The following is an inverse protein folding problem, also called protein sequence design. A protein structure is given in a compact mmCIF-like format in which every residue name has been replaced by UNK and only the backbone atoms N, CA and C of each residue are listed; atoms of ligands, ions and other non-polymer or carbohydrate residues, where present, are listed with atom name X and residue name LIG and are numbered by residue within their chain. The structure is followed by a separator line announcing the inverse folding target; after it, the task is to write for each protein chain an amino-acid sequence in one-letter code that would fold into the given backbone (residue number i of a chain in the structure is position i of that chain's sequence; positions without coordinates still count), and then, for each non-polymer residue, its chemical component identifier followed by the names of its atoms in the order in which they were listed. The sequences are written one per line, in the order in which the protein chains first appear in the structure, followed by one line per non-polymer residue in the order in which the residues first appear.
data_IF_173169000617
#
_entry.id   IF_173169000617
#
_cell.length_a   1.000
_cell.length_b   1.000
_cell.length_c   1.000
_cell.angle_alpha   90.00
_cell.angle_beta   90.00
_cell.angle_gamma   90.00
#
_symmetry.space_group_name_H-M   'P 1'
#
loop_
_entity.id
_entity.type
_entity.pdbx_description
1 polymer ?
#
# COMPACT_ATOMS: atom_id res chain seq x y z
N UNK A 1 68.32 52.87 -3.21
CA UNK A 1 67.62 52.96 -4.32
C UNK A 1 66.27 52.37 -3.95
N UNK A 2 64.86 51.93 -3.63
CA UNK A 2 63.84 51.87 -2.73
C UNK A 2 63.21 50.60 -3.56
N UNK A 3 63.11 49.33 -2.55
CA UNK A 3 63.20 48.10 -2.98
C UNK A 3 61.46 47.75 -2.10
N UNK A 4 60.54 48.31 -3.53
CA UNK A 4 58.92 48.10 -2.45
C UNK A 4 58.41 46.54 -2.38
N UNK A 5 58.70 46.32 -1.06
CA UNK A 5 58.24 44.57 -0.77
C UNK A 5 56.47 44.53 -0.73
N UNK A 6 56.05 44.28 -1.31
CA UNK A 6 54.80 43.76 -2.20
C UNK A 6 54.26 42.24 -1.05
N UNK A 7 53.81 42.94 -0.03
CA UNK A 7 52.89 41.91 1.18
C UNK A 7 52.09 41.22 0.28
N UNK A 8 51.83 40.57 -0.32
CA UNK A 8 50.99 39.19 -0.86
C UNK A 8 50.30 38.71 0.76
N UNK A 9 49.14 39.16 1.01
CA UNK A 9 48.23 38.38 2.00
C UNK A 9 47.02 37.78 1.56
N UNK A 10 47.66 36.49 1.51
CA UNK A 10 47.17 35.27 1.40
C UNK A 10 45.94 35.10 2.67
N UNK A 11 44.72 36.17 2.06
CA UNK A 11 43.15 35.59 2.63
C UNK A 11 42.92 34.16 2.14
N UNK A 12 43.42 32.71 3.59
CA UNK A 12 42.89 31.62 3.59
C UNK A 12 41.37 31.80 3.91
N UNK A 13 41.11 31.52 2.92
CA UNK A 13 39.17 31.13 2.33
C UNK A 13 38.92 29.85 2.88
N UNK A 14 38.90 30.04 4.29
CA UNK A 14 38.36 28.57 5.01
C UNK A 14 37.08 28.30 4.25
N UNK A 15 37.02 27.72 3.40
CA UNK A 15 35.70 26.79 2.63
C UNK A 15 35.62 25.37 3.77
N UNK A 16 34.42 25.94 5.26
CA UNK A 16 33.85 25.00 5.90
C UNK A 16 33.12 24.07 4.99
N UNK A 17 32.99 23.00 4.82
CA UNK A 17 32.32 22.13 4.09
C UNK A 17 30.93 22.24 5.03
N UNK A 18 29.78 22.85 4.53
CA UNK A 18 28.46 22.35 5.19
C UNK A 18 27.85 21.19 5.26
N UNK A 19 28.37 19.98 6.05
CA UNK A 19 27.85 18.80 6.44
C UNK A 19 26.58 19.28 6.64
N UNK A 20 25.56 19.62 5.42
CA UNK A 20 24.03 19.41 5.19
C UNK A 20 23.79 18.34 6.10
N UNK A 21 23.80 17.58 7.28
CA UNK A 21 23.63 16.24 7.35
C UNK A 21 21.61 16.35 7.47
N UNK A 22 21.38 16.26 6.16
CA UNK A 22 19.92 15.63 6.01
C UNK A 22 19.42 14.46 7.16
N UNK A 23 18.89 15.30 8.19
CA UNK A 23 17.92 14.84 9.03
C UNK A 23 17.17 14.58 8.00
N UNK A 24 17.32 13.02 7.99
CA UNK A 24 16.51 12.29 7.46
C UNK A 24 15.79 11.64 8.52
N UNK A 25 14.44 13.14 8.88
CA UNK A 25 13.28 12.67 10.01
C UNK A 25 12.61 11.72 9.51
N UNK A 26 12.80 10.49 9.85
CA UNK A 26 11.80 9.56 9.58
C UNK A 26 11.03 9.77 10.36
N UNK A 27 10.30 10.31 10.04
CA UNK A 27 8.48 10.69 10.14
C UNK A 27 7.90 9.82 10.30
N UNK A 28 7.93 8.85 11.97
CA UNK A 28 7.45 7.77 11.87
C UNK A 28 5.68 8.12 11.73
N UNK A 29 5.29 7.60 10.73
CA UNK A 29 3.96 7.93 9.93
C UNK A 29 2.98 7.29 10.89
N UNK A 30 2.20 7.50 11.58
CA UNK A 30 1.47 6.83 12.67
C UNK A 30 0.98 5.84 11.75
N UNK A 31 0.21 4.87 12.32
CA UNK A 31 -0.15 3.69 11.90
C UNK A 31 -1.78 4.19 10.98
N UNK A 32 -2.60 4.82 11.91
CA UNK A 32 -3.95 6.01 11.22
C UNK A 32 -3.84 6.53 10.31
N UNK A 33 -2.68 7.09 9.86
CA UNK A 33 -2.49 7.71 8.63
C UNK A 33 -2.05 7.29 7.19
N UNK A 34 -0.98 5.68 7.88
CA UNK A 34 -1.20 5.49 6.70
C UNK A 34 -2.00 4.44 6.02
N UNK A 35 -3.02 3.86 6.83
CA UNK A 35 -4.41 3.05 6.68
C UNK A 35 -5.10 4.57 6.00
N UNK A 36 -5.54 5.52 6.36
CA UNK A 36 -5.85 6.72 5.39
C UNK A 36 -5.63 7.00 4.35
N UNK A 37 -4.52 7.27 4.17
CA UNK A 37 -3.70 7.31 3.17
C UNK A 37 -4.02 6.71 1.83
N UNK A 38 -3.79 5.02 2.03
CA UNK A 38 -3.93 4.03 1.69
C UNK A 38 -5.48 3.98 1.50
N UNK A 39 -6.52 4.00 2.15
CA UNK A 39 -8.13 3.83 1.66
C UNK A 39 -7.94 5.37 0.75
N UNK A 40 -7.55 6.57 1.28
CA UNK A 40 -7.87 7.62 -0.13
C UNK A 40 -7.29 7.36 -1.38
N UNK A 41 -6.25 6.62 -1.36
CA UNK A 41 -5.83 6.38 -3.25
C UNK A 41 -6.60 5.18 -3.52
N UNK A 42 -6.48 3.98 -2.59
CA UNK A 42 -7.44 3.26 -3.23
C UNK A 42 -9.28 3.73 -3.81
N UNK A 43 -9.44 4.32 -3.07
CA UNK A 43 -10.80 5.41 -3.72
C UNK A 43 -10.47 6.19 -5.32
N UNK A 44 -9.54 6.41 -4.85
CA UNK A 44 -9.06 7.26 -6.01
C UNK A 44 -8.59 6.17 -7.56
N UNK A 45 -9.14 5.19 -7.40
CA UNK A 45 -7.90 4.08 -8.32
C UNK A 45 -6.62 4.22 -8.69
N UNK A 46 -5.89 4.90 -7.34
CA UNK A 46 -4.42 4.85 -7.46
C UNK A 46 -4.24 3.68 -7.13
N UNK A 47 -4.25 2.98 -7.74
CA UNK A 47 -4.14 0.68 -6.45
C UNK A 47 -2.21 0.98 -6.48
N UNK A 48 -1.66 1.16 -7.54
CA UNK A 48 -0.33 1.09 -7.24
C UNK A 48 0.34 2.19 -6.33
N UNK A 49 -0.34 3.35 -6.58
CA UNK A 49 0.36 4.11 -4.87
C UNK A 49 -0.49 3.57 -3.57
N UNK A 50 -1.39 3.07 -3.61
CA UNK A 50 -2.13 2.54 -2.51
C UNK A 50 -1.77 1.22 -1.50
N UNK A 51 -0.76 0.30 -2.45
CA UNK A 51 -0.22 -0.76 -1.71
C UNK A 51 1.00 -0.34 -1.25
N UNK A 52 1.80 0.38 -0.94
CA UNK A 52 2.63 1.14 0.05
C UNK A 52 2.36 1.32 1.66
N UNK A 53 1.20 2.34 1.10
CA UNK A 53 0.81 2.53 2.46
C UNK A 53 -0.06 1.48 3.61
N UNK A 54 -0.66 0.90 2.77
CA UNK A 54 -1.39 -0.05 3.22
C UNK A 54 -0.52 -1.49 3.66
N UNK A 55 0.55 -1.96 2.87
CA UNK A 55 1.11 -2.85 3.64
C UNK A 55 2.19 -2.28 4.39
N UNK A 56 2.34 -1.13 4.72
CA UNK A 56 2.90 -0.29 5.83
C UNK A 56 2.61 -0.29 7.09
N UNK A 57 0.82 0.07 6.77
CA UNK A 57 -0.11 -0.66 7.97
C UNK A 57 -0.19 -1.61 8.53
N UNK A 58 -0.45 -2.48 7.66
CA UNK A 58 -0.34 -4.10 8.19
C UNK A 58 0.71 -4.55 8.76
N UNK A 59 2.05 -4.31 8.26
CA UNK A 59 3.30 -5.06 9.21
C UNK A 59 3.71 -3.87 10.24
N UNK A 60 2.42 -3.18 11.01
CA UNK A 60 2.79 -2.06 12.00
C UNK A 60 2.94 -3.46 13.80
N UNK A 61 4.20 -3.66 14.09
CA UNK A 61 4.00 -4.41 15.18
C UNK A 61 4.34 -3.28 16.66
N UNK A 62 3.19 -2.95 16.55
CA UNK A 62 3.38 -1.50 18.32
C UNK A 62 4.35 -1.17 18.71
N UNK A 63 5.20 -0.27 17.82
CA UNK A 63 5.84 0.71 18.80
C UNK A 63 5.29 1.14 19.43
N UNK A 64 6.22 1.88 19.91
CA UNK A 64 5.89 2.47 21.21
C UNK A 64 4.76 3.98 21.01
N UNK A 65 3.85 4.10 22.27
CA UNK A 65 2.91 5.15 21.69
C UNK A 65 1.67 5.17 20.06
N UNK A 66 1.61 4.14 19.25
CA UNK A 66 1.11 4.08 18.66
C UNK A 66 -0.02 2.93 19.06
N UNK A 67 -1.28 3.11 18.56
CA UNK A 67 -2.12 1.56 18.82
C UNK A 67 -2.14 1.00 17.49
N UNK A 68 -1.99 -0.59 18.04
CA UNK A 68 -1.91 -1.48 16.82
C UNK A 68 -3.16 -1.42 15.90
N UNK A 69 -3.22 -1.87 14.79
CA UNK A 69 -4.12 -1.99 14.02
C UNK A 69 -5.27 -2.84 14.51
N UNK A 70 -6.20 -2.31 14.83
CA UNK A 70 -7.67 -3.68 14.90
C UNK A 70 -7.55 -4.57 13.75
N UNK A 71 -8.49 -5.82 14.75
CA UNK A 71 -8.53 -6.89 13.32
C UNK A 71 -9.12 -6.06 12.18
N UNK A 72 -10.68 -5.91 12.18
CA UNK A 72 -11.07 -5.43 11.66
C UNK A 72 -10.35 -4.38 10.17
N UNK A 73 -9.49 -3.57 11.20
CA UNK A 73 -9.18 -2.94 10.14
C UNK A 73 -7.53 -3.45 9.20
N UNK A 74 -7.06 -4.03 10.17
CA UNK A 74 -6.02 -5.20 9.09
C UNK A 74 -6.77 -5.71 8.04
N UNK A 75 -8.17 -6.37 8.53
CA UNK A 75 -8.85 -7.19 7.46
C UNK A 75 -9.18 -6.36 6.62
N UNK A 76 -9.95 -4.98 6.31
CA UNK A 76 -9.96 -4.18 5.16
C UNK A 76 -8.81 -3.48 4.80
N UNK A 77 -7.76 -3.11 5.24
CA UNK A 77 -6.49 -3.12 4.44
C UNK A 77 -5.83 -4.17 3.97
N UNK A 78 -5.87 -5.66 4.08
CA UNK A 78 -5.69 -6.57 3.52
C UNK A 78 -6.82 -7.14 2.28
N UNK A 79 -8.10 -6.89 2.10
CA UNK A 79 -9.44 -6.30 1.29
C UNK A 79 -8.47 -5.88 -0.03
N UNK A 80 -8.40 -4.53 0.96
CA UNK A 80 -7.95 -3.68 -0.79
C UNK A 80 -6.87 -3.83 -1.40
N UNK A 81 -5.87 -4.69 -0.52
CA UNK A 81 -4.66 -4.52 -1.45
C UNK A 81 -4.74 -5.83 -2.25
N UNK A 82 -5.75 -6.82 -2.17
CA UNK A 82 -5.99 -8.00 -2.70
C UNK A 82 -6.63 -7.27 -4.41
N UNK A 83 -7.68 -6.44 -3.72
CA UNK A 83 -8.49 -5.82 -4.75
C UNK A 83 -7.11 -5.14 -5.89
N UNK A 84 -6.65 -4.45 -4.99
CA UNK A 84 -5.35 -3.63 -5.48
C UNK A 84 -4.83 -4.12 -6.79
N UNK A 85 -4.03 -5.76 -6.54
CA UNK A 85 -3.14 -6.45 -7.33
C UNK A 85 -4.17 -7.28 -8.23
N UNK A 86 -5.53 -7.32 -8.15
CA UNK A 86 -6.08 -7.53 -9.33
C UNK A 86 -6.81 -6.73 -10.48
N UNK A 87 -6.35 -5.49 -9.79
CA UNK A 87 -7.05 -3.91 -10.85
C UNK A 87 -5.63 -3.90 -11.54
N UNK A 88 -4.60 -4.29 -11.18
CA UNK A 88 -3.46 -4.14 -11.67
C UNK A 88 -2.91 -5.50 -12.76
N UNK A 89 -3.62 -6.08 -12.43
CA UNK A 89 -3.86 -7.50 -13.52
C UNK A 89 -2.02 -8.33 -12.85
N UNK A 90 -1.91 -8.15 -11.62
CA UNK A 90 -0.76 -9.25 -10.82
C UNK A 90 -0.97 -10.47 -10.97
N UNK A 91 0.07 -11.27 -11.63
CA UNK A 91 -0.06 -12.59 -12.05
C UNK A 91 -0.36 -13.41 -11.14
N UNK A 92 -0.46 -13.42 -9.51
CA UNK A 92 -1.07 -14.13 -8.76
C UNK A 92 -2.31 -13.91 -7.98
N UNK A 93 -2.62 -12.58 -8.67
CA UNK A 93 -4.12 -11.51 -7.90
C UNK A 93 -5.30 -12.80 -7.75
N UNK A 94 -5.68 -13.93 -7.94
CA UNK A 94 -6.86 -15.15 -8.37
C UNK A 94 -6.46 -15.57 -6.63
N UNK A 95 -4.94 -16.16 -6.71
CA UNK A 95 -4.64 -17.28 -5.77
C UNK A 95 -4.16 -15.99 -4.42
N UNK A 96 -4.70 -14.62 -4.09
CA UNK A 96 -4.16 -13.77 -3.33
C UNK A 96 -5.69 -13.58 -2.97
N UNK A 97 -6.27 -13.49 -3.99
CA UNK A 97 -8.21 -13.04 -3.75
C UNK A 97 -8.55 -14.75 -2.54
N UNK A 98 -8.10 -15.87 -3.22
CA UNK A 98 -8.87 -16.70 -2.74
C UNK A 98 -7.81 -17.28 -1.24
N UNK A 99 -6.90 -16.46 -0.95
CA UNK A 99 -5.68 -16.53 0.35
C UNK A 99 -6.80 -15.83 1.04
N UNK A 100 -7.28 -14.67 0.74
CA UNK A 100 -7.83 -13.82 1.47
C UNK A 100 -9.73 -14.47 1.89
N UNK A 101 -9.72 -15.16 0.98
CA UNK A 101 -11.31 -15.98 1.74
C UNK A 101 -11.23 -16.64 2.85
N UNK A 102 -9.80 -17.31 2.40
CA UNK A 102 -9.42 -18.97 3.47
C UNK A 102 -9.27 -18.49 4.79
N UNK A 103 -8.46 -16.97 4.88
CA UNK A 103 -7.89 -16.13 5.56
C UNK A 103 -9.15 -15.58 6.83
N UNK A 104 -9.97 -15.24 6.10
CA UNK A 104 -11.76 -14.09 6.33
C UNK A 104 -12.72 -15.16 5.46
N UNK A 105 -12.97 -16.45 6.33
CA UNK A 105 -14.24 -17.17 5.63
C UNK A 105 -15.73 -16.15 5.94
N UNK A 106 -15.48 -15.20 7.55
CA UNK A 106 -17.21 -14.59 7.49
C UNK A 106 -16.81 -13.04 7.35
N UNK A 107 -15.80 -12.89 5.92
CA UNK A 107 -15.67 -11.63 6.05
C UNK A 107 -16.86 -10.71 4.35
N UNK A 108 -17.21 -9.59 5.10
CA UNK A 108 -18.41 -8.96 4.08
C UNK A 108 -17.86 -9.40 2.66
N UNK A 109 -16.71 -8.73 2.89
CA UNK A 109 -16.41 -8.77 1.24
C UNK A 109 -16.23 -9.95 0.06
N UNK A 110 -16.68 -10.99 0.76
CA UNK A 110 -16.33 -12.40 -0.08
C UNK A 110 -17.45 -12.21 -1.24
N UNK A 111 -18.65 -11.80 -0.95
CA UNK A 111 -19.47 -12.06 -2.65
C UNK A 111 -18.58 -11.11 -3.90
N UNK A 112 -18.13 -9.73 -2.85
CA UNK A 112 -16.95 -8.90 -4.31
C UNK A 112 -16.05 -9.83 -4.57
N UNK A 113 -15.40 -10.75 -3.64
CA UNK A 113 -14.43 -11.41 -3.92
C UNK A 113 -14.74 -12.53 -4.99
N UNK A 114 -15.11 -13.52 -4.27
CA UNK A 114 -16.44 -13.86 -5.84
C UNK A 114 -16.66 -13.50 -7.21
N UNK A 115 -16.97 -12.32 -7.48
CA UNK A 115 -17.42 -12.28 -8.52
C UNK A 115 -16.17 -11.12 -9.34
N UNK A 116 -15.08 -11.25 -8.22
CA UNK A 116 -13.67 -10.74 -9.09
C UNK A 116 -13.07 -12.24 -9.68
N UNK A 117 -12.97 -13.29 -9.17
CA UNK A 117 -12.37 -14.12 -9.25
C UNK A 117 -13.24 -15.00 -10.40
N UNK A 118 -14.62 -14.81 -10.43
CA UNK A 118 -15.28 -15.20 -11.59
C UNK A 118 -14.90 -14.11 -13.03
N UNK A 119 -14.98 -13.37 -12.76
CA UNK A 119 -14.18 -12.35 -13.99
C UNK A 119 -12.88 -12.57 -14.26
N UNK A 120 -12.00 -13.02 -13.53
CA UNK A 120 -10.88 -13.31 -13.90
C UNK A 120 -10.90 -15.20 -15.00
N UNK A 121 -11.98 -15.18 -14.45
CA UNK A 121 -11.82 -16.60 -15.00
C UNK A 121 -12.33 -16.78 -16.61
N UNK A 122 -13.64 -15.98 -16.42
CA UNK A 122 -14.45 -15.98 -17.56
C UNK A 122 -13.35 -15.00 -18.80
N UNK A 123 -12.71 -14.12 -18.65
CA UNK A 123 -11.57 -13.33 -19.36
C UNK A 123 -10.41 -14.73 -19.65
N UNK A 124 -10.30 -15.78 -18.99
CA UNK A 124 -9.35 -16.45 -19.31
C UNK A 124 -10.26 -17.58 -20.00
N UNK A 125 -11.59 -16.88 -20.61
CA UNK A 125 -11.99 -18.56 -21.24
C UNK A 125 -12.78 -19.84 -20.46
N UNK A 126 -12.58 -19.99 -18.92
CA UNK A 126 -12.58 -20.78 -17.99
C UNK A 126 -14.17 -20.70 -17.87
N UNK A 127 -15.05 -20.89 -18.68
CA UNK A 127 -16.57 -20.55 -18.23
C UNK A 127 -17.04 -21.17 -17.12
N UNK A 128 -16.79 -22.19 -17.01
CA UNK A 128 -17.22 -23.76 -16.17
C UNK A 128 -17.00 -23.19 -14.42
N UNK A 129 -15.45 -22.46 -14.69
CA UNK A 129 -14.60 -22.14 -13.16
C UNK A 129 -15.66 -20.94 -12.71
N UNK A 130 -15.58 -19.94 -13.58
CA UNK A 130 -16.08 -18.47 -13.31
C UNK A 130 -17.51 -18.97 -13.11
N UNK A 131 -18.20 -19.60 -13.38
CA UNK A 131 -20.29 -20.08 -13.23
C UNK A 131 -19.80 -20.94 -11.39
N UNK A 132 -18.51 -21.41 -11.02
CA UNK A 132 -18.78 -22.24 -9.85
C UNK A 132 -18.74 -20.87 -8.69
N UNK A 133 -17.82 -19.68 -9.11
CA UNK A 133 -17.36 -19.01 -8.39
C UNK A 133 -18.39 -18.00 -7.84
N UNK A 134 -19.63 -17.61 -9.53
CA UNK A 134 -20.91 -16.83 -9.07
C UNK A 134 -21.63 -17.42 -8.67
N UNK A 135 -21.82 -19.08 -8.38
CA UNK A 135 -22.59 -20.11 -7.33
C UNK A 135 -22.31 -19.94 -6.39
N UNK A 136 -20.69 -19.41 -5.37
CA UNK A 136 -20.68 -19.38 -4.33
C UNK A 136 -20.80 -17.88 -3.88
N UNK A 137 -20.88 -16.74 -4.86
CA UNK A 137 -21.32 -15.71 -4.08
C UNK A 137 -23.13 -16.03 -4.15
N UNK A 138 -23.33 -14.89 -3.25
CA UNK A 138 -24.68 -14.75 -2.21
C UNK A 138 -24.89 -13.31 -3.26
N UNK A 139 -25.60 -13.27 -4.83
CA UNK A 139 -25.53 -12.53 -5.48
C UNK A 139 -27.05 -12.17 -4.83
N UNK A 140 -27.79 -12.58 -4.48
CA UNK A 140 -29.01 -11.82 -3.93
C UNK A 140 -28.76 -10.74 -2.86
N UNK A 141 -27.50 -10.82 -2.31
CA UNK A 141 -27.02 -9.34 -1.29
C UNK A 141 -25.78 -8.70 -1.88
N UNK A 142 -25.72 -8.87 -3.49
CA UNK A 142 -25.13 -7.37 -4.21
C UNK A 142 -26.40 -6.65 -4.98
N UNK A 143 -26.66 -6.61 -4.64
CA UNK A 143 -28.15 -5.19 -5.26
C UNK A 143 -28.61 -3.92 -4.25
N UNK A 144 -27.54 -4.15 -2.91
CA UNK A 144 -27.99 -3.54 -1.87
C UNK A 144 -26.57 -2.49 -1.60
N UNK A 145 -25.59 -2.25 -2.25
CA UNK A 145 -24.42 -1.48 -1.80
C UNK A 145 -24.59 -0.21 -3.14
#
# INVERSE_FOLDING_TARGET
MKHKIYRILCTALCCAPLLATAQTSEKTTSPQRLYEEGQNLFRQKAFAAAMSPLQAFIKQTGAEGNPLPTAGEKEEAEYMLVCAEYELRSPNSIELLREYLDTYPDTPHANRIYALIASAYFFEGKYDDALAMFDSARLDLLGNE
#
